data_IF_960560552781
#
_entry.id   IF_960560552781
#
_cell.length_a   1.000
_cell.length_b   1.000
_cell.length_c   1.000
_cell.angle_alpha   90.00
_cell.angle_beta   90.00
_cell.angle_gamma   90.00
#
_symmetry.space_group_name_H-M   'P 1'
#
loop_
_entity.id
_entity.type
_entity.pdbx_description
1 polymer ?
#
# COMPACT_ATOMS: atom_id res chain seq x y z
N UNK A 1 31.62 17.42 -4.23
CA UNK A 1 30.22 17.28 -4.06
C UNK A 1 29.93 15.88 -4.81
N UNK A 2 29.30 15.13 -4.26
CA UNK A 2 28.61 13.88 -4.59
C UNK A 2 27.97 14.05 -5.74
N UNK A 3 27.94 13.65 -7.15
CA UNK A 3 27.25 13.83 -7.91
C UNK A 3 25.38 13.23 -7.47
N UNK A 4 24.08 13.95 -7.66
CA UNK A 4 22.63 13.97 -7.24
C UNK A 4 22.63 12.06 -7.27
N UNK A 5 22.13 11.54 -6.92
CA UNK A 5 22.13 10.03 -6.67
C UNK A 5 20.73 9.62 -7.29
N UNK A 6 20.26 8.95 -8.44
CA UNK A 6 19.23 8.58 -9.15
C UNK A 6 18.48 8.39 -8.17
N UNK A 7 17.06 8.29 -8.50
CA UNK A 7 15.83 7.94 -7.66
C UNK A 7 15.88 6.54 -7.92
N UNK A 8 16.52 5.99 -9.29
CA UNK A 8 16.50 4.45 -9.65
C UNK A 8 16.81 3.64 -8.86
N UNK A 9 17.87 4.05 -7.63
CA UNK A 9 18.97 2.84 -6.66
C UNK A 9 18.20 3.26 -5.40
N UNK A 10 17.20 3.79 -5.49
CA UNK A 10 16.85 3.83 -3.88
C UNK A 10 16.28 2.20 -3.42
N UNK A 11 17.03 1.68 -2.55
CA UNK A 11 16.72 0.41 -2.27
C UNK A 11 15.71 0.15 -1.60
N UNK A 12 14.77 -0.59 -0.97
CA UNK A 12 14.09 -1.00 -0.10
C UNK A 12 13.89 -0.57 1.09
N UNK A 13 14.91 -0.92 1.64
CA UNK A 13 15.47 -0.49 3.21
C UNK A 13 15.59 0.96 3.24
N UNK A 14 16.11 1.64 1.69
CA UNK A 14 15.93 3.18 2.39
C UNK A 14 14.73 3.77 1.96
N UNK A 15 13.83 3.30 1.25
CA UNK A 15 12.38 3.44 0.77
C UNK A 15 11.44 3.35 2.11
N UNK A 16 11.95 2.32 3.26
CA UNK A 16 11.54 2.03 4.45
C UNK A 16 12.17 3.27 5.53
N UNK A 17 13.23 3.13 5.42
CA UNK A 17 13.68 4.31 6.68
C UNK A 17 13.00 5.33 6.43
N UNK A 18 12.87 5.67 4.90
CA UNK A 18 11.93 7.38 4.87
C UNK A 18 10.58 7.22 5.10
N UNK A 19 10.12 5.95 4.72
CA UNK A 19 8.27 5.95 5.01
C UNK A 19 8.52 5.94 6.84
N UNK A 20 9.15 5.36 7.22
CA UNK A 20 8.96 5.23 8.59
C UNK A 20 9.53 7.01 9.22
N UNK A 21 10.39 8.19 9.04
CA UNK A 21 10.84 9.17 9.36
C UNK A 21 9.27 9.79 8.67
N UNK A 22 8.78 9.65 7.99
CA UNK A 22 7.28 10.34 7.24
C UNK A 22 6.25 9.99 8.55
N UNK A 23 6.03 8.83 8.66
CA UNK A 23 4.77 8.20 9.85
C UNK A 23 4.98 8.30 11.00
N UNK A 24 6.64 8.30 11.58
CA UNK A 24 6.44 8.48 12.99
C UNK A 24 6.96 9.79 13.86
N UNK A 25 7.78 10.43 12.89
CA UNK A 25 8.27 12.13 13.26
C UNK A 25 7.69 13.19 12.24
N UNK A 26 7.71 13.06 10.95
CA UNK A 26 7.43 14.35 10.48
C UNK A 26 5.42 14.67 10.14
N UNK A 27 5.00 13.18 9.71
CA UNK A 27 3.39 13.45 9.33
C UNK A 27 2.91 12.46 10.06
N UNK A 28 2.79 12.00 11.05
CA UNK A 28 2.10 10.74 11.77
C UNK A 28 0.82 10.97 11.90
N UNK A 29 -0.10 11.93 12.05
CA UNK A 29 -1.71 12.57 11.92
C UNK A 29 -1.88 12.06 10.27
N UNK A 30 -1.00 13.07 9.12
CA UNK A 30 -1.55 12.48 8.27
C UNK A 30 -1.65 11.42 7.50
N UNK A 31 -0.42 10.96 7.56
CA UNK A 31 -0.30 8.81 7.45
C UNK A 31 -1.00 8.65 7.90
N UNK A 32 -1.80 8.34 8.87
CA UNK A 32 -2.56 7.68 10.01
C UNK A 32 -4.29 8.23 8.96
N UNK A 33 -4.45 9.49 8.86
CA UNK A 33 -5.81 10.17 8.20
C UNK A 33 -5.70 8.94 6.78
N UNK A 34 -4.49 9.26 5.78
CA UNK A 34 -4.38 8.75 4.46
C UNK A 34 -4.87 7.40 4.49
N UNK A 35 -4.38 6.48 5.73
CA UNK A 35 -4.30 4.96 5.94
C UNK A 35 -6.30 4.59 6.14
N UNK A 36 -6.54 5.33 7.18
CA UNK A 36 -8.03 4.99 7.37
C UNK A 36 -9.16 5.52 6.01
N UNK A 37 -8.44 6.34 5.29
CA UNK A 37 -9.26 6.81 4.39
C UNK A 37 -9.64 5.83 3.25
N UNK A 38 -7.80 5.36 2.91
CA UNK A 38 -7.93 4.51 1.81
C UNK A 38 -8.48 2.86 2.05
N UNK A 39 -8.49 2.51 3.59
CA UNK A 39 -9.20 1.15 3.97
C UNK A 39 -10.35 1.05 3.77
N UNK A 40 -11.46 2.30 3.90
CA UNK A 40 -12.52 2.89 4.01
C UNK A 40 -12.93 2.59 2.04
N UNK A 41 -12.37 3.09 1.51
CA UNK A 41 -12.24 3.61 -0.46
C UNK A 41 -11.98 1.69 -0.89
N UNK A 42 -10.79 1.09 -0.49
CA UNK A 42 -10.94 -0.18 -0.25
C UNK A 42 -12.54 -1.17 -0.27
N UNK A 43 -12.83 -0.92 1.15
CA UNK A 43 -14.44 -1.48 1.15
C UNK A 43 -15.39 -1.18 0.14
N UNK A 44 -15.14 0.08 -0.61
CA UNK A 44 -15.83 0.48 -1.31
C UNK A 44 -15.97 -0.09 -2.98
N UNK A 45 -14.89 -0.79 -3.31
CA UNK A 45 -14.70 -1.65 -4.40
C UNK A 45 -15.63 -2.47 -5.01
N UNK A 46 -16.58 -2.78 -6.25
CA UNK A 46 -18.14 -3.24 -5.98
C UNK A 46 -17.57 -4.79 -5.85
N UNK A 47 -16.06 -5.29 -5.98
CA UNK A 47 -16.41 -6.81 -6.18
C UNK A 47 -16.02 -7.28 -4.53
N UNK A 48 -14.89 -6.15 -3.87
CA UNK A 48 -14.10 -6.34 -2.46
C UNK A 48 -16.08 -6.00 -1.61
N UNK A 49 -16.62 -5.16 -1.78
CA UNK A 49 -17.76 -4.81 -1.02
C UNK A 49 -19.19 -6.11 -1.09
N UNK A 50 -18.99 -6.39 -2.40
CA UNK A 50 -19.69 -8.02 -2.42
C UNK A 50 -19.29 -8.80 -2.19
N UNK A 51 -18.02 -8.89 -2.04
CA UNK A 51 -17.57 -9.98 -1.36
C UNK A 51 -17.74 -10.04 -0.02
N UNK A 52 -17.75 -9.11 0.75
CA UNK A 52 -17.88 -8.44 2.18
C UNK A 52 -19.47 -8.87 2.62
N UNK A 53 -20.49 -8.59 1.95
CA UNK A 53 -21.75 -8.63 1.74
C UNK A 53 -21.96 -10.20 2.38
N UNK A 54 -21.45 -10.84 1.24
CA UNK A 54 -21.89 -12.65 1.05
C UNK A 54 -20.94 -13.23 2.13
N UNK A 55 -19.76 -12.78 2.63
CA UNK A 55 -19.10 -13.36 3.56
C UNK A 55 -19.57 -12.99 5.25
N UNK A 56 -20.70 -11.78 5.36
CA UNK A 56 -21.40 -11.32 6.47
C UNK A 56 -19.72 -10.68 7.11
N UNK A 57 -19.00 -9.90 6.32
CA UNK A 57 -17.51 -9.38 7.00
C UNK A 57 -17.96 -7.28 6.75
N UNK A 58 -18.99 -7.45 6.27
CA UNK A 58 -19.38 -5.98 6.37
C UNK A 58 -21.08 -5.66 7.16
N UNK A 59 -20.71 -6.37 8.23
CA UNK A 59 -22.38 -6.38 9.42
C UNK A 59 -22.05 -5.71 10.58
N UNK A 60 -22.58 -5.09 11.31
CA UNK A 60 -22.46 -4.51 12.68
C UNK A 60 -21.55 -5.31 13.63
N UNK A 61 -21.50 -6.87 13.40
CA UNK A 61 -20.81 -7.98 14.40
C UNK A 61 -18.90 -7.81 14.18
N UNK A 62 -19.13 -7.68 12.82
CA UNK A 62 -17.64 -8.27 12.08
C UNK A 62 -17.24 -6.64 11.23
N UNK A 63 -17.51 -6.04 10.60
CA UNK A 63 -17.19 -5.00 10.03
C UNK A 63 -15.95 -4.09 10.97
N UNK A 64 -15.78 -3.83 12.26
CA UNK A 64 -15.10 -2.86 12.87
C UNK A 64 -14.17 -3.78 13.20
N UNK A 65 -14.25 -4.78 13.50
CA UNK A 65 -13.32 -6.07 13.93
C UNK A 65 -12.61 -6.10 12.57
N UNK A 66 -12.85 -6.37 11.42
CA UNK A 66 -12.13 -6.72 10.01
C UNK A 66 -11.14 -5.03 9.64
N UNK A 67 -11.83 -4.42 9.77
CA UNK A 67 -10.93 -2.74 9.71
C UNK A 67 -10.14 -2.77 10.68
N UNK A 68 -10.36 -3.06 11.64
CA UNK A 68 -8.73 -2.80 12.68
C UNK A 68 -8.03 -4.35 12.53
N UNK A 69 -8.37 -5.27 12.38
CA UNK A 69 -7.59 -6.57 12.07
C UNK A 69 -6.84 -6.13 10.73
N UNK A 70 -7.42 -5.34 9.76
CA UNK A 70 -6.68 -5.15 8.44
C UNK A 70 -6.08 -3.65 8.76
N UNK A 71 -6.16 -2.82 9.47
CA UNK A 71 -4.99 -1.91 10.04
C UNK A 71 -3.87 -2.11 10.81
N UNK A 72 -4.13 -3.10 11.30
CA UNK A 72 -2.52 -3.74 12.24
C UNK A 72 -1.69 -4.66 11.03
N UNK A 73 -2.44 -5.52 10.09
CA UNK A 73 -1.47 -6.21 9.58
C UNK A 73 -0.64 -5.21 8.59
N UNK A 74 -1.68 -3.76 8.11
CA UNK A 74 -0.97 -3.01 6.75
C UNK A 74 0.38 -2.08 8.12
N UNK A 75 -0.27 -1.90 9.45
CA UNK A 75 0.82 -1.27 9.99
C UNK A 75 2.29 -2.42 10.41
N UNK A 76 1.94 -3.44 10.68
CA UNK A 76 2.93 -4.42 10.85
C UNK A 76 3.99 -4.32 9.39
N UNK A 77 3.50 -4.01 8.20
CA UNK A 77 4.19 -4.31 7.00
C UNK A 77 4.93 -2.72 6.70
N UNK A 78 4.36 -1.95 7.12
CA UNK A 78 5.11 -0.57 6.80
C UNK A 78 6.10 -0.26 8.09
N UNK A 79 5.27 -0.68 9.30
CA UNK A 79 6.51 -0.51 10.36
C UNK A 79 7.65 -0.91 11.07
N UNK A 80 7.84 -2.48 10.57
CA UNK A 80 9.10 -3.31 10.57
C UNK A 80 9.70 -3.37 9.40
N UNK A 81 10.88 -3.98 9.30
CA UNK A 81 11.54 -4.45 8.32
C UNK A 81 11.35 -5.25 7.63
N UNK A 82 11.31 -5.46 6.31
CA UNK A 82 11.17 -6.70 5.46
C UNK A 82 11.51 -7.80 5.88
N UNK A 83 12.92 -7.85 6.47
CA UNK A 83 13.31 -8.76 7.15
C UNK A 83 13.30 -9.42 8.60
N UNK A 84 12.03 -9.12 9.01
CA UNK A 84 11.63 -8.94 10.06
C UNK A 84 10.61 -9.69 10.53
N UNK A 85 11.06 -11.20 11.14
CA UNK A 85 9.55 -11.63 11.27
C UNK A 85 8.13 -11.05 11.59
N UNK A 86 8.02 -9.92 12.19
CA UNK A 86 6.81 -9.19 12.20
C UNK A 86 6.19 -8.96 10.79
N UNK A 87 7.17 -8.73 9.82
CA UNK A 87 6.59 -8.21 8.52
C UNK A 87 6.04 -9.47 7.77
N UNK A 88 7.24 -10.52 7.96
CA UNK A 88 6.77 -11.71 7.12
C UNK A 88 5.54 -12.23 7.78
N UNK A 89 4.95 -12.04 8.82
CA UNK A 89 4.29 -12.69 9.40
C UNK A 89 2.84 -11.86 8.86
N UNK A 90 3.12 -10.76 8.91
CA UNK A 90 1.83 -9.75 8.13
C UNK A 90 1.40 -9.91 7.40
N UNK A 91 2.58 -10.18 6.00
CA UNK A 91 2.31 -10.67 4.54
C UNK A 91 1.83 -12.02 4.38
N UNK A 92 2.57 -13.27 5.08
CA UNK A 92 1.87 -14.79 5.02
C UNK A 92 0.75 -14.65 5.61
N UNK A 93 0.05 -13.60 6.64
CA UNK A 93 -1.51 -14.04 6.91
C UNK A 93 -2.35 -12.87 6.14
N UNK A 94 -1.75 -11.55 5.42
CA UNK A 94 -2.48 -11.13 4.05
C UNK A 94 -2.58 -12.42 3.00
N UNK A 95 -1.86 -12.96 2.90
CA UNK A 95 -1.76 -14.14 1.33
C UNK A 95 -2.24 -14.60 1.75
N UNK A 96 -2.19 -15.59 3.30
CA UNK A 96 -2.89 -16.43 3.23
C UNK A 96 -5.06 -16.13 3.23
N UNK A 97 -5.12 -14.99 3.86
CA UNK A 97 -6.44 -14.87 3.68
C UNK A 97 -6.98 -14.13 2.22
N UNK A 98 -6.00 -14.16 1.53
CA UNK A 98 -6.72 -13.84 0.04
C UNK A 98 -6.39 -15.35 -0.56
N UNK A 99 -5.77 -15.79 -0.17
CA UNK A 99 -5.28 -16.98 -1.26
C UNK A 99 -6.62 -17.82 -1.90
N UNK A 100 -8.00 -18.14 -0.86
CA UNK A 100 -9.04 -18.94 -1.22
C UNK A 100 -9.58 -18.38 -1.98
N UNK A 101 -9.99 -16.99 -2.15
CA UNK A 101 -10.88 -16.13 -2.73
C UNK A 101 -10.10 -15.35 -4.05
N UNK A 102 -8.71 -15.61 -3.93
CA UNK A 102 -7.89 -15.68 -5.08
C UNK A 102 -7.85 -16.71 -6.26
N UNK A 103 -8.06 -17.90 -5.78
CA UNK A 103 -8.30 -18.73 -6.35
C UNK A 103 -9.65 -19.42 -6.77
N UNK A 104 -10.57 -18.88 -6.32
CA UNK A 104 -12.05 -18.77 -6.54
C UNK A 104 -12.89 -17.82 -7.35
N UNK A 105 -11.49 -16.94 -8.20
CA UNK A 105 -11.97 -15.65 -9.17
C UNK A 105 -12.78 -15.14 -8.04
N UNK A 106 -12.83 -14.57 -6.94
CA UNK A 106 -13.25 -13.96 -6.32
C UNK A 106 -12.62 -12.39 -5.80
N UNK A 107 -10.99 -12.25 -5.62
CA UNK A 107 -10.10 -11.79 -5.48
C UNK A 107 -9.35 -11.16 -6.47
N UNK A 108 -9.49 -10.79 -7.43
CA UNK A 108 -8.27 -10.36 -8.78
C UNK A 108 -7.49 -9.53 -7.99
N UNK A 109 -6.44 -9.76 -9.20
CA UNK A 109 -5.00 -9.01 -9.23
C UNK A 109 -5.08 -7.71 -9.26
N UNK A 110 -6.52 -7.54 -9.91
CA UNK A 110 -6.77 -5.83 -10.36
C UNK A 110 -7.42 -5.14 -9.48
N UNK A 111 -8.20 -6.51 -8.40
CA UNK A 111 -8.73 -5.80 -7.32
C UNK A 111 -7.52 -5.09 -6.11
N UNK A 112 -6.93 -5.71 -6.21
CA UNK A 112 -5.47 -6.33 -5.12
C UNK A 112 -4.79 -4.81 -5.46
N UNK A 113 -4.34 -4.18 -6.78
CA UNK A 113 -3.44 -3.44 -6.94
C UNK A 113 -4.07 -2.28 -7.16
N UNK A 114 -5.17 -2.24 -7.89
CA UNK A 114 -6.20 -0.59 -7.69
C UNK A 114 -6.27 -0.81 -5.85
N UNK A 115 -6.25 -1.38 -4.96
CA UNK A 115 -6.60 -1.03 -3.64
C UNK A 115 -5.30 -0.50 -3.24
N UNK A 116 -3.93 -1.20 -3.45
CA UNK A 116 -2.88 -0.85 -3.26
C UNK A 116 -2.44 1.19 -3.88
N UNK A 117 -2.74 0.89 -5.37
CA UNK A 117 -2.75 1.67 -6.12
C UNK A 117 -3.52 3.41 -5.65
N UNK A 118 -4.84 3.05 -5.01
CA UNK A 118 -5.89 4.07 -4.25
C UNK A 118 -5.48 4.15 -3.30
N UNK A 119 -4.38 3.34 -2.19
CA UNK A 119 -3.87 4.05 -1.12
C UNK A 119 -2.78 4.98 -1.44
N UNK A 120 -2.01 4.41 -2.38
CA UNK A 120 -0.76 5.52 -2.95
C UNK A 120 -1.23 6.95 -3.15
N UNK A 121 -2.39 7.03 -4.04
CA UNK A 121 -3.15 7.90 -4.43
C UNK A 121 -3.70 9.02 -3.48
N UNK A 122 -3.95 8.10 -2.54
CA UNK A 122 -5.24 9.10 -1.39
C UNK A 122 -3.54 10.03 -0.07
N UNK A 123 -2.73 8.91 -0.17
CA UNK A 123 -1.01 9.65 0.75
C UNK A 123 -1.16 11.11 -0.23
N UNK A 124 -0.71 10.36 -1.77
CA UNK A 124 -0.39 12.30 -2.19
C UNK A 124 -1.16 12.88 -2.16
N UNK A 125 -2.72 12.83 -2.12
CA UNK A 125 -3.27 13.66 -2.36
C UNK A 125 -3.36 14.51 -0.86
N UNK A 126 -3.49 13.96 -0.24
CA UNK A 126 -4.00 14.18 1.50
C UNK A 126 -2.88 15.04 1.74
N UNK A 127 -1.48 14.76 1.18
CA UNK A 127 -0.21 15.91 1.83
C UNK A 127 -0.07 16.66 0.47
N UNK A 128 -0.62 17.17 -0.20
CA UNK A 128 -1.09 18.23 -1.33
C UNK A 128 -1.98 18.93 -0.53
N UNK A 129 -2.78 19.08 0.21
CA UNK A 129 -4.23 19.66 0.44
C UNK A 129 -4.11 20.07 2.09
N UNK A 130 -3.74 18.94 2.64
CA UNK A 130 -3.57 18.62 4.51
C UNK A 130 -2.34 19.40 5.08
N UNK A 131 -0.94 18.98 4.40
CA UNK A 131 -0.05 19.77 4.94
C UNK A 131 0.81 20.57 4.99
N UNK A 132 1.74 21.08 5.61
CA UNK A 132 2.56 22.40 5.43
C UNK A 132 3.15 22.72 3.97
N UNK A 133 3.76 21.01 3.44
CA UNK A 133 4.52 21.12 2.82
C UNK A 133 4.51 20.03 1.71
N UNK A 134 4.45 20.14 0.91
CA UNK A 134 4.40 18.90 -0.40
C UNK A 134 5.54 17.62 0.06
N UNK A 135 5.28 16.46 -0.19
CA UNK A 135 6.09 15.60 -0.62
C UNK A 135 6.93 15.84 -1.73
N UNK A 136 8.71 15.84 -1.29
CA UNK A 136 9.57 15.66 -2.17
C UNK A 136 9.37 14.38 -3.22
N UNK A 137 10.28 14.42 -4.29
CA UNK A 137 10.33 13.45 -5.09
C UNK A 137 11.03 12.38 -4.68
N UNK A 138 11.77 12.65 -3.34
CA UNK A 138 12.68 11.43 -2.95
C UNK A 138 11.65 10.57 -1.52
N UNK A 139 10.62 11.47 -0.99
CA UNK A 139 9.41 10.52 -0.44
C UNK A 139 8.51 10.16 -0.98
N UNK A 140 8.05 10.72 -2.48
CA UNK A 140 7.41 9.93 -3.68
C UNK A 140 7.59 8.68 -3.82
N UNK A 141 8.99 9.01 -3.86
CA UNK A 141 9.46 7.52 -4.55
C UNK A 141 10.06 6.65 -3.47
N UNK A 142 10.18 7.11 -2.42
CA UNK A 142 10.04 5.77 -1.06
C UNK A 142 8.54 5.20 -1.22
N UNK A 143 7.88 6.13 -1.29
CA UNK A 143 6.16 5.44 -1.31
C UNK A 143 5.79 4.69 -1.97
N UNK A 144 6.21 5.06 -3.16
CA UNK A 144 6.24 4.06 -4.68
C UNK A 144 6.85 2.80 -4.61
N UNK A 145 8.08 2.98 -3.96
CA UNK A 145 9.18 1.13 -3.96
C UNK A 145 8.60 0.20 -2.87
N UNK A 146 7.93 1.04 -1.59
CA UNK A 146 6.89 0.47 -0.50
C UNK A 146 6.36 -0.30 -0.65
N UNK A 147 5.41 0.24 -1.51
CA UNK A 147 3.89 -0.67 -2.30
C UNK A 147 4.29 -1.59 -3.27
N UNK A 148 5.39 -0.97 -4.25
CA UNK A 148 5.82 -2.25 -5.11
C UNK A 148 6.63 -3.44 -4.47
N UNK A 149 7.17 -3.37 -3.28
CA UNK A 149 7.71 -3.71 -2.75
C UNK A 149 6.58 -4.86 -1.97
N UNK A 150 5.29 -4.78 -1.42
CA UNK A 150 4.64 -5.18 -0.78
C UNK A 150 3.46 -5.94 -1.54
N UNK A 151 3.78 -5.30 -2.88
CA UNK A 151 2.64 -5.89 -3.91
C UNK A 151 3.20 -6.88 -4.54
N UNK A 152 4.95 -7.25 -4.72
CA UNK A 152 5.87 -8.07 -5.08
C UNK A 152 5.50 -9.32 -4.05
N UNK A 153 5.63 -8.99 -2.24
CA UNK A 153 5.39 -9.93 -1.31
C UNK A 153 4.15 -10.58 -1.33
N UNK A 154 3.35 -10.08 -1.73
CA UNK A 154 2.28 -10.66 -2.27
C UNK A 154 1.70 -11.27 -3.41
N UNK A 155 2.79 -11.02 -3.95
CA UNK A 155 2.19 -12.24 -5.67
C UNK A 155 1.34 -11.61 -6.17
N UNK A 156 1.23 -10.11 -6.20
CA UNK A 156 0.31 -9.58 -7.14
C UNK A 156 0.70 -9.43 -8.58
N UNK A 157 -0.19 -9.70 -9.41
CA UNK A 157 0.41 -9.65 -10.87
C UNK A 157 0.43 -8.16 -11.62
N UNK A 158 1.18 -7.44 -12.09
CA UNK A 158 1.15 -5.69 -12.61
C UNK A 158 0.89 -5.71 -14.10
N UNK A 159 0.17 -6.65 -14.41
CA UNK A 159 -0.06 -6.51 -15.72
C UNK A 159 -0.59 -5.74 -16.46
N UNK A 160 -1.92 -5.21 -15.50
CA UNK A 160 -2.90 -3.85 -15.81
C UNK A 160 -2.20 -2.94 -16.43
N UNK A 161 -1.26 -2.51 -15.81
CA UNK A 161 -0.10 -1.62 -15.58
C UNK A 161 0.80 -1.54 -16.88
N UNK A 162 0.44 -0.17 -17.52
CA UNK A 162 1.52 0.29 -18.84
C UNK A 162 2.65 -0.56 -18.72
N UNK A 163 3.52 0.10 -17.76
CA UNK A 163 4.82 -0.29 -17.86
C UNK A 163 5.50 -1.44 -17.06
N UNK A 164 4.19 -2.34 -16.93
CA UNK A 164 4.43 -3.40 -16.18
C UNK A 164 5.44 -4.64 -16.94
N UNK A 165 5.68 -4.32 -18.44
CA UNK A 165 6.35 -5.12 -19.55
C UNK A 165 7.89 -4.37 -19.44
N UNK A 166 7.68 -3.25 -19.29
CA UNK A 166 9.11 -2.61 -19.40
C UNK A 166 9.64 -2.11 -18.04
N UNK A 167 9.01 -2.33 -17.37
CA UNK A 167 9.48 -1.86 -16.18
C UNK A 167 9.13 -0.44 -15.47
N UNK A 168 9.69 0.03 -14.55
CA UNK A 168 9.64 1.40 -13.87
C UNK A 168 10.60 2.33 -13.62
N UNK A 169 11.21 2.87 -13.88
CA UNK A 169 12.26 4.46 -14.20
C UNK A 169 12.75 4.24 -12.57
N UNK A 170 11.48 4.38 -11.84
CA UNK A 170 11.78 4.54 -10.46
C UNK A 170 10.31 4.69 -9.46
N UNK A 171 10.47 4.81 -8.26
CA UNK A 171 9.45 4.48 -7.26
C UNK A 171 8.33 5.83 -7.70
N UNK A 172 8.55 7.16 -8.24
CA UNK A 172 7.84 7.99 -8.79
C UNK A 172 7.10 7.38 -9.54
N UNK A 173 7.58 6.70 -10.51
CA UNK A 173 6.99 6.37 -11.75
C UNK A 173 5.70 5.07 -11.20
N UNK A 174 6.18 4.12 -10.43
CA UNK A 174 5.52 3.12 -9.95
C UNK A 174 4.15 3.93 -9.41
N UNK A 175 4.19 4.81 -8.10
CA UNK A 175 3.62 5.66 -7.77
C UNK A 175 2.63 6.62 -8.72
N UNK A 176 2.74 6.76 -9.73
CA UNK A 176 1.62 7.81 -10.52
C UNK A 176 0.82 6.59 -11.60
N UNK A 177 1.53 5.54 -11.90
CA UNK A 177 0.85 5.07 -12.86
C UNK A 177 -0.36 4.16 -12.11
N UNK A 178 -0.59 4.73 -10.77
CA UNK A 178 -1.87 3.81 -10.49
C UNK A 178 -3.46 4.82 -10.50
N UNK A 179 -3.28 6.13 -11.44
CA UNK A 179 -4.06 7.32 -11.24
C UNK A 179 -5.04 7.21 -12.89
#
# INVERSE_FOLDING_TARGET
MEKNRPLSSMSALEAHNIMMQLQELEFPHTFRNARTISLLKAGGIPTMSKLFAVTGQNNARNGGKRAVDTEILIREVQHNSRLSSRYQTAVARMYYLHSRYRQAGKILDEDLLHTLGSSIVEILRIFESEEWRPLSDVEKCAIGVVHMVLSQDMEISFKCLPSSSAGWKDGVHFATEHS
#
